data_IF_918272403482
#
_entry.id   IF_918272403482
#
_cell.length_a   1.000
_cell.length_b   1.000
_cell.length_c   1.000
_cell.angle_alpha   90.00
_cell.angle_beta   90.00
_cell.angle_gamma   90.00
#
_symmetry.space_group_name_H-M   'P 1'
#
loop_
_entity.id
_entity.type
_entity.pdbx_description
1 polymer ?
#
# COMPACT_ATOMS: atom_id res chain seq x y z
N UNK A 1 -23.29 13.33 -5.04
CA UNK A 1 -24.12 14.16 -4.30
C UNK A 1 -22.61 13.89 -2.50
N UNK A 2 -22.16 13.26 -2.65
CA UNK A 2 -21.09 12.63 -1.32
C UNK A 2 -19.99 13.44 -2.06
N UNK A 3 -19.57 13.01 -2.85
CA UNK A 3 -18.23 13.98 -3.64
C UNK A 3 -18.35 15.44 -3.71
N UNK A 4 -19.20 15.81 -4.05
CA UNK A 4 -19.34 17.60 -3.74
C UNK A 4 -19.22 17.95 -2.54
N UNK A 5 -19.81 16.77 -1.08
CA UNK A 5 -19.83 17.42 0.15
C UNK A 5 -18.12 17.53 0.69
N UNK A 6 -17.95 16.18 -0.02
CA UNK A 6 -16.43 16.48 0.68
C UNK A 6 -15.68 17.60 0.37
N UNK A 7 -15.70 17.04 -1.47
CA UNK A 7 -15.27 18.99 -1.90
C UNK A 7 -15.21 20.07 -1.71
N UNK A 8 -16.25 20.08 -1.26
CA UNK A 8 -16.63 21.44 -0.39
C UNK A 8 -16.10 21.87 1.03
N UNK A 9 -16.19 20.90 1.43
CA UNK A 9 -15.56 20.80 3.03
C UNK A 9 -13.84 21.13 3.10
N UNK A 10 -13.55 20.39 1.95
CA UNK A 10 -11.59 20.38 1.48
C UNK A 10 -11.41 21.94 0.87
N UNK A 11 -12.63 22.30 0.32
CA UNK A 11 -12.16 23.70 -0.35
C UNK A 11 -12.44 24.95 0.99
N UNK A 12 -13.43 24.70 1.78
CA UNK A 12 -13.33 25.45 2.89
C UNK A 12 -12.11 25.44 3.99
N UNK A 13 -11.29 24.21 3.90
CA UNK A 13 -10.29 24.03 4.71
C UNK A 13 -9.22 25.37 4.81
N UNK A 14 -8.83 26.04 5.71
CA UNK A 14 -8.22 27.03 5.80
C UNK A 14 -6.52 26.56 5.62
N UNK A 15 -6.31 25.66 5.29
CA UNK A 15 -4.88 24.89 5.27
C UNK A 15 -4.17 25.07 4.42
N UNK A 16 -3.20 26.33 4.27
CA UNK A 16 -2.29 26.54 3.22
C UNK A 16 -1.61 25.25 2.70
N UNK A 17 -1.02 24.43 3.32
CA UNK A 17 -0.24 23.20 2.89
C UNK A 17 -0.92 21.93 1.99
N UNK A 18 -2.70 22.42 2.25
CA UNK A 18 -3.80 21.43 1.18
C UNK A 18 -3.27 21.70 -0.13
N UNK A 19 -3.51 21.01 -1.11
CA UNK A 19 -3.51 20.75 -2.46
C UNK A 19 -4.13 19.84 -2.66
N UNK A 20 -5.50 20.05 -3.65
CA UNK A 20 -6.51 19.00 -3.62
C UNK A 20 -6.04 18.86 -5.01
N UNK A 21 -6.07 17.47 -5.65
CA UNK A 21 -6.47 17.31 -7.11
C UNK A 21 -7.19 16.38 -7.01
N UNK A 22 -8.29 16.78 -8.17
CA UNK A 22 -9.94 16.43 -8.61
C UNK A 22 -9.65 15.80 -9.72
N UNK A 23 -10.22 14.75 -9.71
CA UNK A 23 -10.46 13.69 -11.17
C UNK A 23 -11.83 14.27 -11.92
N UNK A 24 -12.09 14.53 -12.75
CA UNK A 24 -13.24 15.06 -14.28
C UNK A 24 -14.22 13.54 -13.99
N UNK A 25 -13.15 12.58 -13.64
CA UNK A 25 -14.00 11.63 -14.02
C UNK A 25 -13.44 10.03 -13.50
N UNK A 26 -14.09 8.92 -13.40
CA UNK A 26 -13.82 8.07 -12.46
C UNK A 26 -12.33 7.33 -13.65
N UNK A 27 -11.04 7.67 -13.34
CA UNK A 27 -9.77 6.73 -13.77
C UNK A 27 -9.84 5.74 -13.04
N UNK A 28 -10.76 4.26 -12.31
CA UNK A 28 -10.10 3.51 -11.52
C UNK A 28 -9.24 3.73 -10.67
N UNK A 29 -9.07 2.56 -9.79
CA UNK A 29 -8.14 2.64 -8.48
C UNK A 29 -6.81 3.01 -8.88
N UNK A 30 -6.20 1.96 -9.28
CA UNK A 30 -4.77 1.94 -9.90
C UNK A 30 -4.37 3.29 -10.65
N UNK A 31 -4.90 3.68 -11.40
CA UNK A 31 -4.39 5.05 -12.46
C UNK A 31 -4.58 6.14 -11.23
N UNK A 32 -5.71 6.14 -10.40
CA UNK A 32 -5.89 7.43 -9.46
C UNK A 32 -4.21 7.36 -8.28
N UNK A 33 -3.89 5.98 -8.03
CA UNK A 33 -2.85 6.12 -7.26
C UNK A 33 -1.43 6.44 -7.88
N UNK A 34 -1.83 5.93 -9.54
CA UNK A 34 -0.40 6.11 -10.28
C UNK A 34 -0.22 7.63 -10.32
N UNK A 35 -1.21 7.99 -10.19
CA UNK A 35 -1.56 9.55 -10.52
C UNK A 35 -0.92 10.84 -9.40
N UNK A 36 -1.59 10.33 -8.63
CA UNK A 36 -1.11 10.30 -6.97
C UNK A 36 0.34 10.82 -6.98
N UNK A 37 1.06 9.57 -6.85
CA UNK A 37 2.22 9.16 -6.87
C UNK A 37 3.10 10.06 -7.84
N UNK A 38 2.68 9.89 -8.82
CA UNK A 38 3.20 10.21 -10.20
C UNK A 38 3.80 12.05 -9.54
N UNK A 39 2.88 12.83 -9.10
CA UNK A 39 2.56 14.35 -8.45
C UNK A 39 3.39 14.15 -7.37
N UNK A 40 3.47 13.39 -6.29
CA UNK A 40 3.61 13.63 -5.14
C UNK A 40 5.61 13.49 -5.28
N UNK A 41 5.70 12.20 -5.82
CA UNK A 41 7.44 11.76 -6.53
C UNK A 41 7.89 12.68 -7.60
N UNK A 42 7.04 13.73 -8.05
CA UNK A 42 8.00 14.81 -8.54
C UNK A 42 8.60 15.56 -7.65
N UNK A 43 7.95 15.76 -6.74
CA UNK A 43 7.77 17.26 -5.38
C UNK A 43 8.91 16.61 -4.58
N UNK A 44 8.51 15.28 -3.77
CA UNK A 44 9.23 14.69 -3.14
C UNK A 44 10.29 13.33 -3.09
N UNK A 45 11.20 13.48 -2.14
CA UNK A 45 11.52 12.04 -1.95
C UNK A 45 10.70 11.13 -1.58
N UNK A 46 9.89 11.37 -0.62
CA UNK A 46 9.47 10.32 0.52
C UNK A 46 7.88 10.71 0.18
N UNK A 47 6.74 9.70 0.50
CA UNK A 47 5.32 9.85 0.68
C UNK A 47 5.24 8.45 1.33
N UNK A 48 4.07 9.47 2.24
CA UNK A 48 2.97 8.26 3.01
C UNK A 48 2.14 8.59 2.60
N UNK A 49 0.83 7.33 2.18
CA UNK A 49 -0.24 7.93 1.58
C UNK A 49 -1.38 7.36 2.42
N UNK A 50 -2.47 7.64 2.62
CA UNK A 50 -3.57 7.41 3.74
C UNK A 50 -5.23 7.41 2.53
N UNK A 51 -5.52 5.95 2.99
CA UNK A 51 -6.67 5.81 2.39
C UNK A 51 -8.13 7.11 3.03
N UNK A 52 -9.46 7.14 2.77
CA UNK A 52 -10.26 7.66 3.10
C UNK A 52 -11.04 7.07 4.07
N UNK A 53 -10.71 5.39 4.13
CA UNK A 53 -11.44 4.86 4.97
C UNK A 53 -10.01 4.15 6.00
N UNK A 54 -8.90 4.67 5.89
CA UNK A 54 -8.17 4.58 6.98
C UNK A 54 -8.19 5.25 8.25
N UNK A 55 -8.71 4.89 9.21
CA UNK A 55 -8.47 5.63 10.49
C UNK A 55 -7.13 5.39 11.56
N UNK A 56 -6.11 6.51 11.53
CA UNK A 56 -4.92 6.36 11.97
C UNK A 56 -4.78 6.23 13.52
N UNK A 57 -4.05 5.49 14.54
CA UNK A 57 -3.92 5.49 15.93
C UNK A 57 -2.34 6.50 16.23
N UNK A 58 -2.71 6.77 17.49
CA UNK A 58 -1.32 7.60 18.14
C UNK A 58 -0.38 6.87 17.54
N UNK A 59 0.90 7.59 17.14
CA UNK A 59 2.51 7.21 17.07
C UNK A 59 2.33 6.56 15.16
N UNK A 60 1.39 6.62 14.40
CA UNK A 60 1.29 6.14 12.94
C UNK A 60 2.24 6.97 12.31
N UNK A 61 1.98 8.95 12.48
CA UNK A 61 3.22 9.20 11.95
C UNK A 61 4.63 9.22 12.17
N UNK A 62 4.29 9.38 13.52
CA UNK A 62 6.11 9.10 13.99
C UNK A 62 6.76 7.65 13.91
N UNK A 63 6.38 6.52 13.55
CA UNK A 63 6.63 5.12 13.07
C UNK A 63 6.82 5.60 11.25
N UNK A 64 6.17 6.14 10.70
CA UNK A 64 6.50 6.21 9.49
C UNK A 64 7.85 7.13 9.07
N UNK A 65 7.74 8.35 9.76
CA UNK A 65 9.01 9.25 9.54
C UNK A 65 10.02 8.55 10.14
N UNK A 66 10.50 7.86 11.28
CA UNK A 66 11.37 7.18 11.60
C UNK A 66 11.59 6.05 10.86
N UNK A 67 11.04 5.21 10.17
CA UNK A 67 11.28 4.14 9.47
C UNK A 67 11.50 4.73 8.53
N UNK A 68 11.14 5.64 7.68
CA UNK A 68 11.41 6.11 6.30
C UNK A 68 12.67 6.80 6.12
N UNK A 69 13.23 7.46 7.58
CA UNK A 69 14.82 8.16 7.60
C UNK A 69 15.54 7.01 7.05
N UNK A 70 15.36 6.04 8.68
CA UNK A 70 16.28 4.41 9.28
C UNK A 70 16.27 3.57 7.55
N UNK A 71 15.75 4.22 6.79
CA UNK A 71 15.64 2.81 6.08
C UNK A 71 15.94 3.42 4.37
N UNK A 72 16.21 4.65 4.49
CA UNK A 72 16.37 5.70 3.01
C UNK A 72 17.67 5.00 2.20
N UNK A 73 18.43 4.55 2.83
CA UNK A 73 19.30 4.30 1.79
C UNK A 73 19.48 2.59 1.66
N UNK A 74 18.48 1.84 2.26
CA UNK A 74 18.65 0.10 2.42
C UNK A 74 17.92 0.00 1.45
N UNK A 75 18.18 -0.20 0.10
CA UNK A 75 17.15 -0.68 -1.04
C UNK A 75 16.82 -1.78 -1.06
N UNK A 76 17.13 -2.08 0.14
CA UNK A 76 16.05 -4.06 0.37
C UNK A 76 14.53 -3.67 0.81
N UNK A 77 14.64 -2.22 1.52
CA UNK A 77 13.04 -2.07 2.30
C UNK A 77 12.97 -1.40 1.20
N UNK A 78 11.61 -1.56 0.63
CA UNK A 78 10.95 -0.73 -0.17
C UNK A 78 9.76 -0.24 0.20
N UNK A 79 9.21 -0.84 1.15
CA UNK A 79 7.76 0.16 1.51
C UNK A 79 7.14 -0.37 2.82
N UNK A 80 6.60 0.86 3.94
CA UNK A 80 6.72 0.64 5.22
C UNK A 80 5.05 0.72 5.01
N UNK A 81 4.29 -0.31 6.31
CA UNK A 81 3.01 0.09 6.29
C UNK A 81 2.90 0.21 7.61
N UNK A 82 1.72 0.66 7.92
CA UNK A 82 1.22 1.03 9.07
C UNK A 82 -0.24 0.04 9.47
N UNK A 83 -0.52 -0.90 8.92
CA UNK A 83 -1.33 -2.36 9.08
C UNK A 83 -0.50 -3.29 9.47
N UNK A 84 -0.86 -4.01 10.34
CA UNK A 84 -0.66 -5.07 10.84
C UNK A 84 -1.71 -6.69 10.55
N UNK A 85 -1.78 -7.89 10.20
CA UNK A 85 -2.60 -8.85 10.28
C UNK A 85 -2.32 -9.11 11.20
N UNK A 86 -3.33 -10.15 11.88
CA UNK A 86 -2.36 -11.48 13.22
C UNK A 86 -1.79 -12.28 12.45
N UNK A 87 -0.58 -12.13 13.18
CA UNK A 87 0.32 -13.70 13.21
C UNK A 87 0.98 -13.82 14.26
N UNK A 88 1.55 -14.71 14.25
CA UNK A 88 2.28 -15.65 15.16
C UNK A 88 3.53 -15.23 14.64
N UNK A 89 4.10 -14.83 16.16
CA UNK A 89 5.30 -14.33 16.37
C UNK A 89 6.11 -15.43 17.45
N UNK A 90 7.40 -15.60 17.31
CA UNK A 90 7.98 -16.13 18.09
C UNK A 90 7.79 -15.91 19.78
N UNK A 91 7.98 -16.79 20.45
CA UNK A 91 7.80 -16.28 21.77
C UNK A 91 8.51 -14.94 22.64
N UNK A 92 10.07 -14.76 22.14
CA UNK A 92 10.88 -14.28 22.67
C UNK A 92 10.76 -13.01 21.31
N UNK A 93 9.48 -12.40 20.60
CA UNK A 93 10.11 -11.73 19.71
C UNK A 93 10.12 -10.03 19.85
N UNK A 94 11.07 -9.50 20.55
CA UNK A 94 10.95 -7.87 21.20
C UNK A 94 11.01 -6.77 20.09
N UNK A 95 10.87 -6.68 18.71
CA UNK A 95 10.64 -5.72 17.86
C UNK A 95 9.42 -5.24 17.78
N UNK A 96 9.09 -4.40 17.86
CA UNK A 96 7.83 -3.44 17.23
C UNK A 96 7.58 -3.77 15.82
N UNK A 97 8.81 -4.25 14.93
CA UNK A 97 8.00 -4.62 13.37
C UNK A 97 8.78 -5.85 12.94
N UNK A 98 8.27 -5.93 11.71
CA UNK A 98 9.18 -7.19 10.98
C UNK A 98 8.68 -7.16 9.65
N UNK A 99 9.35 -8.04 9.14
CA UNK A 99 9.22 -7.79 7.39
C UNK A 99 8.76 -9.12 6.82
N UNK A 100 8.23 -8.69 5.28
CA UNK A 100 7.61 -9.51 4.82
C UNK A 100 8.17 -9.34 2.83
N UNK A 101 7.42 -10.44 2.19
CA UNK A 101 8.05 -10.15 0.67
C UNK A 101 6.95 -9.50 0.03
N UNK A 102 5.69 -8.90 0.41
CA UNK A 102 4.68 -8.13 0.42
C UNK A 102 3.72 -7.06 1.17
N UNK A 103 3.57 -6.15 0.08
CA UNK A 103 3.44 -5.07 0.70
C UNK A 103 1.57 -5.21 1.08
N UNK A 104 1.29 -4.38 1.97
CA UNK A 104 -0.18 -4.34 2.57
C UNK A 104 -0.73 -2.78 1.92
N UNK A 105 -1.99 -2.70 1.40
CA UNK A 105 -2.43 -1.51 0.80
C UNK A 105 -2.30 -0.44 1.82
N UNK A 106 -2.96 -0.66 3.07
CA UNK A 106 -3.30 0.14 3.92
C UNK A 106 -2.27 1.08 4.39
N UNK A 107 -2.44 2.62 4.13
CA UNK A 107 -1.93 3.56 4.66
C UNK A 107 -0.19 3.14 4.89
N UNK A 108 0.41 3.25 3.64
CA UNK A 108 1.63 2.87 3.64
C UNK A 108 2.58 4.49 3.19
N UNK A 109 3.80 3.78 3.53
CA UNK A 109 4.93 4.61 2.63
C UNK A 109 6.29 4.01 2.21
N UNK A 110 6.70 5.54 1.42
CA UNK A 110 7.75 4.39 -0.04
C UNK A 110 8.50 5.93 -0.33
N UNK A 111 9.45 5.36 -0.80
CA UNK A 111 10.67 6.34 -1.66
C UNK A 111 10.53 6.54 -3.03
N UNK A 112 10.54 7.50 -3.75
CA UNK A 112 10.93 7.75 -4.98
C UNK A 112 11.74 6.88 -5.33
N UNK A 113 12.70 6.19 -5.27
CA UNK A 113 13.51 5.34 -6.16
C UNK A 113 12.72 4.17 -5.99
N UNK A 114 11.83 3.58 -5.12
CA UNK A 114 10.92 2.72 -5.45
C UNK A 114 9.46 2.84 -6.67
N UNK A 115 9.11 3.76 -6.56
CA UNK A 115 8.45 4.50 -7.59
C UNK A 115 9.04 4.32 -8.96
N UNK A 116 10.25 4.37 -8.97
CA UNK A 116 10.79 4.91 -10.43
C UNK A 116 11.11 3.21 -10.67
N UNK A 117 11.51 2.66 -9.69
CA UNK A 117 11.40 0.83 -9.87
C UNK A 117 9.97 0.07 -10.32
N UNK A 118 8.85 0.95 -9.85
CA UNK A 118 7.81 0.48 -10.19
C UNK A 118 7.19 0.46 -11.61
N UNK A 119 7.71 2.03 -12.62
CA UNK A 119 7.03 2.66 -13.41
C UNK A 119 8.06 1.67 -14.49
N UNK A 120 9.77 1.24 -13.81
CA UNK A 120 10.03 0.58 -15.10
C UNK A 120 9.82 -0.98 -15.29
N UNK A 121 9.30 -1.40 -14.38
CA UNK A 121 8.57 -3.03 -13.83
C UNK A 121 7.58 -3.20 -14.89
N UNK A 122 6.23 -1.75 -14.85
CA UNK A 122 4.96 -2.19 -15.22
C UNK A 122 4.89 -1.32 -16.96
N UNK A 123 5.67 -1.13 -17.49
CA UNK A 123 6.08 -0.64 -18.49
C UNK A 123 6.17 -1.80 -19.74
N UNK A 124 6.00 -2.73 -19.17
CA UNK A 124 6.13 -4.40 -19.93
C UNK A 124 5.80 -5.23 -19.05
N UNK A 125 4.50 -5.61 -18.48
CA UNK A 125 3.89 -6.66 -17.81
C UNK A 125 3.84 -7.64 -18.69
N UNK A 126 4.06 -7.96 -19.95
CA UNK A 126 3.78 -8.97 -20.96
C UNK A 126 3.79 -10.35 -20.66
N UNK A 127 4.94 -10.61 -19.53
CA UNK A 127 5.76 -12.52 -19.17
C UNK A 127 5.62 -12.40 -18.13
N UNK A 128 5.23 -11.62 -16.84
CA UNK A 128 5.04 -11.57 -15.68
C UNK A 128 4.44 -13.38 -15.19
N UNK A 129 3.63 -13.63 -16.21
CA UNK A 129 2.41 -14.99 -15.26
C UNK A 129 3.37 -16.24 -16.36
N UNK A 130 3.78 -15.94 -17.37
CA UNK A 130 4.33 -16.59 -18.37
C UNK A 130 5.91 -17.20 -18.14
N UNK A 131 6.47 -17.05 -17.59
CA UNK A 131 7.92 -17.33 -16.58
C UNK A 131 7.32 -18.13 -15.22
N UNK A 132 7.98 -18.98 -15.84
CA UNK A 132 7.83 -20.19 -14.23
C UNK A 132 8.79 -19.56 -13.18
N UNK A 133 10.25 -18.71 -13.36
CA UNK A 133 10.90 -18.36 -12.14
C UNK A 133 9.47 -16.90 -11.49
N UNK A 134 9.30 -16.56 -12.26
CA UNK A 134 8.10 -15.39 -12.15
C UNK A 134 7.14 -15.89 -11.17
N UNK A 135 6.26 -17.55 -11.51
CA UNK A 135 5.40 -17.84 -10.96
C UNK A 135 6.04 -18.23 -9.37
N UNK A 136 6.95 -19.13 -9.46
CA UNK A 136 7.83 -19.31 -7.68
C UNK A 136 7.77 -18.64 -7.16
N UNK A 137 8.56 -16.97 -7.90
CA UNK A 137 8.57 -15.80 -6.48
C UNK A 137 7.25 -15.27 -6.08
N UNK A 138 6.27 -15.49 -7.19
CA UNK A 138 4.84 -15.14 -6.37
C UNK A 138 4.20 -15.92 -5.43
N UNK A 139 4.31 -17.20 -5.69
CA UNK A 139 4.28 -18.09 -4.86
C UNK A 139 4.58 -18.23 -3.59
N UNK A 140 6.06 -18.04 -3.26
CA UNK A 140 7.01 -17.74 -2.85
C UNK A 140 6.39 -16.42 -1.51
N UNK A 141 5.79 -15.60 -1.92
CA UNK A 141 5.28 -14.39 -1.30
C UNK A 141 4.13 -14.63 -0.75
N UNK A 142 2.97 -15.45 -1.55
CA UNK A 142 1.83 -15.99 -1.05
C UNK A 142 0.99 -16.12 -2.16
N UNK A 143 0.70 -17.63 -2.05
CA UNK A 143 -0.11 -18.57 -2.90
C UNK A 143 -1.38 -17.70 -3.58
N UNK A 144 -2.34 -17.07 -2.81
CA UNK A 144 -2.68 -15.67 -3.50
C UNK A 144 -2.38 -14.77 -4.89
N UNK A 145 -1.11 -14.64 -4.57
CA UNK A 145 -0.40 -13.72 -5.55
C UNK A 145 -0.51 -14.08 -6.72
N UNK A 146 -0.26 -15.12 -7.49
CA UNK A 146 -0.38 -15.50 -8.91
C UNK A 146 -1.42 -15.40 -9.15
N UNK A 147 -3.01 -16.40 -8.84
CA UNK A 147 -3.96 -15.54 -9.31
C UNK A 147 -4.74 -14.74 -9.48
N UNK A 148 -4.09 -13.79 -8.33
CA UNK A 148 -4.49 -12.21 -8.36
C UNK A 148 -3.72 -11.72 -9.22
N UNK A 149 -2.59 -11.72 -9.71
CA UNK A 149 -1.64 -11.38 -10.68
C UNK A 149 -2.67 -11.58 -11.63
N UNK A 150 -2.88 -12.35 -12.19
CA UNK A 150 -3.51 -13.14 -13.66
C UNK A 150 -4.49 -12.21 -13.69
N UNK A 151 -5.46 -11.65 -12.84
CA UNK A 151 -6.78 -11.60 -12.70
C UNK A 151 -6.40 -9.92 -13.14
N UNK A 152 -5.41 -9.27 -12.63
CA UNK A 152 -5.23 -7.65 -12.54
C UNK A 152 -4.38 -7.55 -13.62
N UNK A 153 -3.97 -8.83 -14.66
CA UNK A 153 -3.52 -8.49 -16.07
C UNK A 153 -4.15 -8.93 -17.03
N UNK A 154 -5.79 -9.65 -16.92
CA UNK A 154 -6.74 -9.76 -17.73
C UNK A 154 -7.61 -8.78 -17.50
N UNK A 155 -7.28 -7.61 -16.43
CA UNK A 155 -8.30 -6.43 -16.01
C UNK A 155 -9.43 -6.41 -15.47
N UNK A 156 -9.45 -7.98 -14.91
CA UNK A 156 -10.58 -8.50 -14.11
C UNK A 156 -10.68 -7.56 -12.98
N UNK A 157 -9.39 -7.56 -12.05
CA UNK A 157 -9.30 -6.53 -10.83
C UNK A 157 -8.77 -5.42 -11.19
N UNK A 158 -9.06 -4.44 -10.38
CA UNK A 158 -8.24 -2.92 -10.52
C UNK A 158 -7.75 -2.84 -9.17
N UNK A 159 -6.67 -3.30 -9.06
CA UNK A 159 -5.80 -3.18 -7.70
C UNK A 159 -4.09 -2.73 -7.78
N UNK A 160 -3.54 -1.96 -8.05
CA UNK A 160 -2.99 -1.05 -7.68
C UNK A 160 -1.42 -2.01 -6.51
N UNK A 161 -2.10 -2.52 -5.81
CA UNK A 161 -1.63 -3.28 -4.10
C UNK A 161 -0.57 -4.83 -5.41
N UNK A 162 -1.39 -5.30 -6.20
CA UNK A 162 -1.12 -6.76 -6.35
C UNK A 162 0.68 -6.03 -7.84
N UNK A 163 0.67 -5.01 -8.48
CA UNK A 163 1.70 -4.49 -9.14
C UNK A 163 2.67 -4.47 -7.94
N UNK A 164 2.48 -3.37 -7.14
CA UNK A 164 3.22 -2.44 -6.24
C UNK A 164 3.93 -4.18 -5.54
N UNK A 165 3.38 -5.20 -5.05
CA UNK A 165 3.95 -6.39 -4.34
C UNK A 165 4.83 -6.74 -5.19
N UNK A 166 3.97 -6.71 -6.50
CA UNK A 166 5.40 -7.18 -7.60
C UNK A 166 6.53 -6.62 -7.98
N UNK A 167 6.55 -5.43 -7.21
CA UNK A 167 7.66 -4.77 -7.50
C UNK A 167 8.66 -4.84 -6.63
N UNK A 168 8.04 -5.02 -4.86
CA UNK A 168 8.87 -5.81 -4.23
C UNK A 168 9.24 -7.00 -4.04
N UNK A 169 8.96 -8.06 -4.80
CA UNK A 169 9.41 -9.47 -4.57
C UNK A 169 10.36 -9.59 -6.51
N UNK A 170 10.25 -8.88 -7.28
CA UNK A 170 11.25 -8.91 -8.28
C UNK A 170 12.24 -8.19 -8.01
N UNK A 171 12.73 -7.21 -7.39
CA UNK A 171 13.93 -6.58 -6.62
C UNK A 171 14.34 -6.89 -5.24
N UNK A 172 13.72 -8.84 -5.01
CA UNK A 172 14.18 -9.42 -4.01
C UNK A 172 14.01 -8.44 -2.92
N UNK A 173 13.18 -7.28 -3.07
CA UNK A 173 13.11 -6.15 -1.57
C UNK A 173 12.00 -6.91 -0.54
N UNK A 174 11.52 -5.81 0.74
CA UNK A 174 11.34 -6.11 1.84
C UNK A 174 10.04 -5.03 2.01
N UNK A 175 8.97 -5.50 2.97
CA UNK A 175 7.77 -4.53 3.15
C UNK A 175 8.33 -4.79 4.88
N UNK A 176 8.05 -3.62 5.58
CA UNK A 176 8.56 -3.27 6.70
C UNK A 176 7.03 -3.42 7.11
N UNK A 177 6.70 -3.83 8.65
CA UNK A 177 5.30 -3.66 8.96
C UNK A 177 5.08 -3.55 10.47
N UNK A 178 4.69 -2.99 11.00
CA UNK A 178 4.51 -2.88 12.70
C UNK A 178 3.49 -4.55 13.22
N UNK A 179 4.11 -4.74 14.36
CA UNK A 179 3.81 -5.78 15.34
C UNK A 179 2.32 -5.61 15.09
N UNK A 180 1.63 -4.62 15.67
CA UNK A 180 0.54 -4.42 16.11
C UNK A 180 0.09 -2.76 15.05
N UNK A 181 -0.96 -2.92 14.35
CA UNK A 181 -1.56 -2.63 13.30
C UNK A 181 -1.97 -0.82 14.30
N UNK A 182 -1.02 -0.16 13.28
CA UNK A 182 -0.89 1.67 13.86
C UNK A 182 -2.46 2.43 12.99
N UNK A 183 -2.86 1.25 12.31
CA UNK A 183 -4.07 1.72 10.88
C UNK A 183 -5.40 0.34 11.73
N UNK A 184 -6.26 1.34 11.48
CA UNK A 184 -7.63 0.50 11.63
C UNK A 184 -8.33 0.60 10.27
N UNK A 185 -8.43 0.07 9.26
CA UNK A 185 -9.34 0.46 7.95
C UNK A 185 -11.01 -0.30 8.23
N UNK A 186 -11.73 0.89 8.00
CA UNK A 186 -13.37 0.90 8.53
C UNK A 186 -14.07 0.20 7.39
N UNK A 187 -13.57 0.15 6.07
CA UNK A 187 -14.01 -0.71 4.78
C UNK A 187 -14.18 -2.10 5.03
N UNK A 188 -13.27 -2.39 5.82
CA UNK A 188 -13.45 -3.81 6.38
C UNK A 188 -14.98 -4.21 7.05
N UNK A 189 -15.81 -3.34 7.53
CA UNK A 189 -16.94 -3.09 8.36
C UNK A 189 -17.91 -2.71 7.81
N UNK A 190 -17.72 -1.97 7.08
CA UNK A 190 -18.83 -1.47 5.71
C UNK A 190 -19.69 -2.58 4.83
N UNK A 191 -20.77 -3.15 4.70
CA UNK A 191 -21.21 -3.91 4.23
C UNK A 191 -21.64 -3.52 2.45
N UNK A 192 -21.31 -2.17 2.44
CA UNK A 192 -21.06 -1.22 0.95
C UNK A 192 -20.16 -1.63 0.33
N UNK A 193 -19.00 -1.56 1.33
CA UNK A 193 -17.22 -1.77 0.41
C UNK A 193 -17.43 -2.74 -0.77
N UNK A 194 -16.80 -2.22 -1.52
CA UNK A 194 -16.85 -2.98 -2.68
C UNK A 194 -15.84 -4.45 -2.60
N UNK A 195 -15.26 -4.59 -1.16
CA UNK A 195 -14.53 -5.55 -0.40
C UNK A 195 -14.39 -5.61 0.50
N UNK A 196 -15.84 -5.96 1.52
CA UNK A 196 -16.41 -5.95 2.69
C UNK A 196 -15.79 -7.48 3.15
N UNK A 197 -14.64 -7.57 3.84
CA UNK A 197 -14.04 -9.00 4.37
C UNK A 197 -14.18 -9.09 6.10
N UNK A 198 -15.66 -9.13 6.41
CA UNK A 198 -16.04 -9.18 7.72
C UNK A 198 -15.70 -11.10 7.77
N UNK A 199 -14.76 -11.23 8.85
CA UNK A 199 -13.85 -12.07 9.26
C UNK A 199 -12.78 -12.53 8.69
N UNK A 200 -12.76 -11.77 7.46
CA UNK A 200 -11.14 -12.64 6.42
C UNK A 200 -9.90 -12.56 6.96
N UNK A 201 -9.78 -10.97 7.30
CA UNK A 201 -8.09 -10.13 8.33
C UNK A 201 -8.47 -10.10 9.42
N UNK A 202 -8.39 -10.94 10.25
CA UNK A 202 -8.26 -10.09 11.71
C UNK A 202 -7.57 -9.27 11.99
N UNK A 203 -7.64 -7.71 12.41
CA UNK A 203 -6.26 -7.25 12.59
C UNK A 203 -5.99 -6.96 13.94
N UNK A 204 -4.96 -6.71 13.83
CA UNK A 204 -3.82 -7.17 15.28
C UNK A 204 -3.50 -5.98 15.71
N UNK A 205 -4.92 -5.49 16.87
CA UNK A 205 -5.31 -4.13 17.68
C UNK A 205 -4.44 -4.09 18.97
N UNK A 206 -3.30 -3.53 19.39
CA UNK A 206 -3.43 -3.08 20.59
C UNK A 206 -4.96 -2.51 21.72
N UNK A 207 -5.22 -3.40 22.32
CA UNK A 207 -6.15 -2.69 23.24
C UNK A 207 -5.63 -2.06 24.42
#
# INVERSE_FOLDING_TARGET
KEASQVLNYLKNTKDKKLVIYFQQKNIGLKNNWESAYESMFKKFNKVISLQDDDVIKKGFIKYMIYYLNKYENNKKVMNITGFATKISLEPNYNFDSYFTKRSMSYSQASWKRVWRSYKRLNKNPGNIIKSQKNRELLNAAGTDLLPLMTLAKLKLIDSIQIWWSWNIIKNNGVCLNPVASLVENKGFLDDKATHSYKNKFPQNTYN
#
